data_IF_148650517392
#
_entry.id   IF_148650517392
#
_cell.length_a   1.000
_cell.length_b   1.000
_cell.length_c   1.000
_cell.angle_alpha   90.00
_cell.angle_beta   90.00
_cell.angle_gamma   90.00
#
_symmetry.space_group_name_H-M   'P 1'
#
loop_
_entity.id
_entity.type
_entity.pdbx_description
1 polymer ?
#
# COMPACT_ATOMS: atom_id res chain seq x y z
N UNK A 1 61.67 -6.76 -8.83
CA UNK A 1 60.11 -5.93 -8.99
C UNK A 1 59.08 -6.29 -8.64
N UNK A 2 58.67 -5.99 -7.96
CA UNK A 2 57.70 -6.59 -6.50
C UNK A 2 56.73 -5.64 -6.26
N UNK A 3 55.85 -5.22 -7.49
CA UNK A 3 54.70 -3.58 -7.35
C UNK A 3 53.39 -4.71 -7.40
N UNK A 4 52.63 -4.15 -6.54
CA UNK A 4 50.81 -3.93 -6.55
C UNK A 4 49.88 -5.35 -7.16
N UNK A 5 50.11 -6.15 -5.77
CA UNK A 5 49.36 -7.13 -5.60
C UNK A 5 48.17 -6.76 -4.60
N UNK A 6 48.50 -6.20 -3.44
CA UNK A 6 48.08 -5.61 -2.23
C UNK A 6 46.85 -4.71 -2.45
N UNK A 7 46.71 -4.03 -3.17
CA UNK A 7 45.39 -3.20 -3.33
C UNK A 7 44.38 -3.47 -4.13
N UNK A 8 44.79 -3.80 -5.24
CA UNK A 8 43.64 -4.41 -6.15
C UNK A 8 42.39 -5.57 -5.32
N UNK A 9 43.30 -6.39 -4.53
CA UNK A 9 42.04 -7.33 -3.31
C UNK A 9 41.57 -6.40 -2.85
N UNK A 10 41.57 -5.53 -1.65
CA UNK A 10 41.30 -4.82 -0.70
C UNK A 10 39.95 -4.29 -1.39
N UNK A 11 40.20 -3.01 -2.34
CA UNK A 11 39.54 -2.50 -2.92
C UNK A 11 38.25 -3.33 -3.68
N UNK A 12 38.86 -4.38 -4.19
CA UNK A 12 37.39 -5.65 -4.59
C UNK A 12 36.66 -5.77 -3.17
N UNK A 13 37.27 -6.23 -2.49
CA UNK A 13 36.47 -6.98 -1.24
C UNK A 13 35.92 -5.43 -0.57
N UNK A 14 36.31 -4.49 -0.52
CA UNK A 14 35.40 -3.12 -0.01
C UNK A 14 34.20 -3.08 -0.92
N UNK A 15 34.75 -2.76 -2.49
CA UNK A 15 33.06 -2.57 -3.19
C UNK A 15 32.45 -3.65 -3.01
N UNK A 16 32.44 -5.08 -2.96
CA UNK A 16 31.82 -6.18 -2.55
C UNK A 16 30.75 -6.37 -1.62
N UNK A 17 31.68 -5.90 -0.30
CA UNK A 17 31.03 -5.93 0.88
C UNK A 17 29.93 -4.52 0.98
N UNK A 18 30.05 -3.61 0.01
CA UNK A 18 29.46 -2.34 0.32
C UNK A 18 28.47 -2.53 -0.76
N UNK A 19 28.23 -3.87 -1.83
CA UNK A 19 27.41 -4.35 -2.90
C UNK A 19 26.64 -4.94 -2.29
N UNK A 20 26.92 -5.99 -1.05
CA UNK A 20 26.38 -7.06 -0.72
C UNK A 20 25.45 -6.65 0.58
N UNK A 21 25.97 -4.97 1.54
CA UNK A 21 25.11 -4.63 2.18
C UNK A 21 23.94 -3.68 1.22
N UNK A 22 24.53 -3.25 0.55
CA UNK A 22 23.31 -2.32 -0.67
C UNK A 22 22.12 -3.68 -1.09
N UNK A 23 22.64 -4.46 -1.32
CA UNK A 23 21.53 -6.23 -1.90
C UNK A 23 20.53 -6.87 -0.83
N UNK A 24 21.57 -6.19 0.58
CA UNK A 24 20.63 -7.54 1.78
C UNK A 24 20.05 -5.93 2.12
N UNK A 25 20.29 -4.81 2.43
CA UNK A 25 19.06 -4.02 2.88
C UNK A 25 17.97 -3.57 1.68
N UNK A 26 18.46 -3.94 0.35
CA UNK A 26 16.91 -3.85 -0.56
C UNK A 26 16.32 -4.91 -0.51
N UNK A 27 16.83 -6.46 -0.38
CA UNK A 27 15.66 -7.45 0.42
C UNK A 27 15.52 -7.20 1.41
N UNK A 28 15.76 -6.87 2.87
CA UNK A 28 15.07 -6.73 3.30
C UNK A 28 13.67 -5.74 3.61
N UNK A 29 13.99 -4.91 2.68
CA UNK A 29 13.01 -3.50 2.62
C UNK A 29 11.91 -3.97 1.60
N UNK A 30 12.10 -5.46 1.24
CA UNK A 30 11.15 -5.26 -0.43
C UNK A 30 10.74 -6.43 0.97
N UNK A 31 10.78 -7.41 1.81
CA UNK A 31 10.41 -8.40 2.37
C UNK A 31 9.38 -7.58 3.51
N UNK A 32 9.86 -6.58 4.21
CA UNK A 32 9.31 -5.34 5.28
C UNK A 32 7.72 -5.23 4.19
N UNK A 33 8.25 -4.61 2.97
CA UNK A 33 6.53 -3.85 2.42
C UNK A 33 5.89 -5.07 1.98
N UNK A 34 6.24 -6.23 1.59
CA UNK A 34 5.33 -6.83 1.14
C UNK A 34 4.37 -7.76 2.15
N UNK A 35 5.28 -8.11 3.44
CA UNK A 35 4.56 -8.47 4.39
C UNK A 35 3.63 -7.47 4.88
N UNK A 36 3.82 -6.18 5.04
CA UNK A 36 3.19 -5.04 5.23
C UNK A 36 1.29 -5.02 4.37
N UNK A 37 1.88 -4.88 3.02
CA UNK A 37 0.59 -5.19 2.13
C UNK A 37 0.11 -6.32 1.96
N UNK A 38 0.40 -7.37 2.19
CA UNK A 38 0.11 -9.07 2.63
C UNK A 38 -0.51 -9.03 4.13
N UNK A 39 -0.36 -8.50 5.03
CA UNK A 39 -1.12 -8.38 6.02
C UNK A 39 -2.09 -7.38 6.46
N UNK A 40 -2.23 -6.05 5.56
CA UNK A 40 -3.07 -5.70 5.52
C UNK A 40 -4.57 -5.48 4.69
N UNK A 41 -3.99 -6.02 3.53
CA UNK A 41 -5.02 -6.69 2.92
C UNK A 41 -5.48 -8.27 2.71
N UNK A 42 -5.29 -8.82 3.47
CA UNK A 42 -5.48 -10.20 4.36
C UNK A 42 -6.71 -9.62 5.49
N UNK A 43 -6.23 -9.04 6.71
CA UNK A 43 -7.13 -7.89 7.29
C UNK A 43 -8.23 -7.22 6.86
N UNK A 44 -7.98 -7.08 5.58
CA UNK A 44 -9.60 -6.09 4.76
C UNK A 44 -10.61 -6.94 4.34
N UNK A 45 -9.90 -8.15 3.85
CA UNK A 45 -10.63 -9.33 3.28
C UNK A 45 -11.13 -9.95 3.78
N UNK A 46 -10.35 -10.46 5.34
CA UNK A 46 -11.33 -10.95 6.11
C UNK A 46 -12.25 -10.48 6.66
N UNK A 47 -11.44 -9.17 7.33
CA UNK A 47 -12.94 -8.44 7.65
C UNK A 47 -14.26 -8.70 6.74
N UNK A 48 -14.18 -8.06 5.43
CA UNK A 48 -15.16 -8.26 4.19
C UNK A 48 -15.47 -9.84 4.24
N UNK A 49 -15.11 -11.12 4.83
CA UNK A 49 -15.54 -12.23 4.50
C UNK A 49 -16.47 -12.72 5.56
N UNK A 50 -15.93 -12.08 6.94
CA UNK A 50 -16.83 -12.01 8.29
C UNK A 50 -18.21 -11.47 8.24
N UNK A 51 -18.19 -10.31 7.33
CA UNK A 51 -19.88 -9.47 7.61
C UNK A 51 -19.63 -9.08 8.69
N UNK A 52 -18.30 -8.19 9.38
CA UNK A 52 -18.74 -7.37 10.49
C UNK A 52 -18.63 -5.92 10.44
N UNK A 53 -19.77 -5.71 9.44
CA UNK A 53 -20.31 -4.54 9.20
C UNK A 53 -21.75 -4.56 8.70
N UNK A 54 -22.79 -3.59 9.58
CA UNK A 54 -23.74 -3.34 9.66
C UNK A 54 -23.74 -2.07 8.86
N UNK A 55 -24.65 -1.76 7.61
CA UNK A 55 -25.00 -0.96 6.89
C UNK A 55 -24.92 0.79 7.53
N UNK A 56 -25.51 0.79 8.75
CA UNK A 56 -25.13 2.03 9.78
C UNK A 56 -24.05 2.06 10.65
N UNK A 57 -22.73 1.40 10.70
CA UNK A 57 -21.54 1.65 11.13
C UNK A 57 -20.37 2.30 10.35
N UNK A 58 -20.26 3.07 10.87
CA UNK A 58 -19.10 4.24 10.91
C UNK A 58 -17.82 3.61 11.29
N UNK A 59 -16.81 3.42 10.85
CA UNK A 59 -15.67 3.25 11.76
C UNK A 59 -14.28 3.66 10.70
N UNK A 60 -13.06 3.75 11.54
CA UNK A 60 -11.68 4.59 11.17
C UNK A 60 -11.52 3.31 10.66
N UNK A 61 -10.48 3.31 9.29
CA UNK A 61 -10.23 2.40 8.42
C UNK A 61 -8.70 2.17 9.05
N UNK A 62 -8.31 2.81 10.07
CA UNK A 62 -6.86 2.46 10.76
C UNK A 62 -7.56 1.58 11.59
N UNK A 63 -8.49 1.43 12.62
CA UNK A 63 -8.63 0.54 13.42
C UNK A 63 -9.21 -0.46 13.14
N UNK A 64 -10.26 -0.74 12.19
CA UNK A 64 -10.49 -1.83 11.23
C UNK A 64 -9.80 -2.50 10.61
N UNK A 65 -8.35 -2.23 10.34
CA UNK A 65 -7.14 -2.97 9.77
C UNK A 65 -6.64 -3.50 11.03
N UNK A 66 -6.26 -2.49 11.75
CA UNK A 66 -5.70 -2.33 12.80
C UNK A 66 -3.81 -2.20 12.79
N UNK A 67 -4.17 -1.65 11.60
CA UNK A 67 -2.92 -1.13 11.38
C UNK A 67 -3.10 0.57 10.98
N UNK A 68 -2.01 1.04 11.89
CA UNK A 68 -1.84 2.74 12.13
C UNK A 68 -0.49 3.15 11.69
N UNK A 69 0.58 2.35 10.96
CA UNK A 69 1.42 3.15 10.37
C UNK A 69 1.38 3.78 9.12
N UNK A 70 0.31 4.69 8.38
CA UNK A 70 0.50 5.45 7.42
C UNK A 70 0.07 6.55 8.04
N UNK A 71 -0.27 7.57 7.32
CA UNK A 71 -0.39 9.18 7.33
C UNK A 71 -1.73 9.31 6.25
N UNK A 72 -1.87 8.61 5.25
CA UNK A 72 -3.03 8.90 4.13
C UNK A 72 -3.28 7.56 3.61
N UNK A 73 -4.62 7.58 3.22
CA UNK A 73 -4.63 6.87 2.34
C UNK A 73 -5.78 7.20 1.02
N UNK A 74 -5.39 6.72 -0.33
CA UNK A 74 -5.79 7.59 -1.40
C UNK A 74 -6.72 6.10 -2.01
N UNK A 75 -8.01 6.73 -2.07
CA UNK A 75 -8.54 6.01 -3.54
C UNK A 75 -8.05 5.81 -4.72
N UNK A 76 -7.74 4.87 -5.40
CA UNK A 76 -6.98 5.35 -6.82
C UNK A 76 -8.36 3.98 -7.39
N UNK A 77 -8.67 4.58 -8.68
CA UNK A 77 -9.28 4.44 -10.02
C UNK A 77 -8.73 4.25 -11.27
N UNK A 78 -9.38 3.11 -12.06
CA UNK A 78 -8.43 3.12 -13.26
C UNK A 78 -8.24 4.83 -13.74
N UNK A 79 -7.42 4.94 -14.58
CA UNK A 79 -7.02 6.14 -15.02
C UNK A 79 -7.29 7.60 -14.08
N UNK A 80 -6.93 7.35 -12.88
CA UNK A 80 -6.44 8.33 -11.56
C UNK A 80 -5.04 9.11 -11.88
N UNK A 81 -4.77 10.36 -11.98
CA UNK A 81 -3.62 10.97 -12.18
C UNK A 81 -3.13 11.00 -10.86
N UNK A 82 -3.05 10.68 -10.09
CA UNK A 82 -2.70 10.02 -8.54
C UNK A 82 -1.09 9.44 -9.04
N UNK A 83 -0.20 10.49 -8.22
CA UNK A 83 1.00 10.01 -8.95
C UNK A 83 1.76 9.19 -7.68
N UNK A 84 2.61 8.54 -7.01
CA UNK A 84 2.92 7.62 -5.80
C UNK A 84 4.13 7.10 -6.07
N UNK A 85 5.26 7.31 -4.97
CA UNK A 85 6.60 6.63 -4.51
C UNK A 85 6.96 6.13 -3.59
N UNK A 86 7.72 5.37 -3.91
CA UNK A 86 8.42 4.22 -2.88
C UNK A 86 8.66 5.13 -1.79
N UNK A 87 9.06 4.62 -0.66
CA UNK A 87 9.82 5.67 0.29
C UNK A 87 11.12 5.87 -0.44
N UNK A 88 11.75 5.24 -1.06
CA UNK A 88 13.28 5.49 -1.67
C UNK A 88 13.10 6.56 -3.24
N UNK A 89 11.80 7.20 -3.24
CA UNK A 89 11.55 8.07 -4.26
C UNK A 89 11.63 7.48 -5.87
N UNK A 90 11.22 5.93 -5.89
CA UNK A 90 11.18 5.46 -7.43
C UNK A 90 9.47 5.81 -7.59
N UNK A 91 9.23 5.94 -8.57
CA UNK A 91 7.81 5.77 -9.03
C UNK A 91 7.12 4.66 -8.58
N UNK A 92 5.88 4.38 -8.11
CA UNK A 92 4.95 3.62 -8.09
C UNK A 92 3.80 3.44 -8.80
N UNK A 93 3.09 2.61 -9.19
CA UNK A 93 2.60 2.03 -10.09
C UNK A 93 1.54 1.12 -9.50
N UNK A 94 0.13 1.76 -8.73
CA UNK A 94 -0.98 0.90 -7.94
C UNK A 94 -1.40 -0.12 -9.34
N UNK A 95 -1.78 -1.08 -8.68
CA UNK A 95 -2.28 -2.41 -9.23
C UNK A 95 -3.95 -2.25 -9.32
N UNK A 96 -4.08 -1.21 -9.89
CA UNK A 96 -5.35 -0.78 -11.16
C UNK A 96 -5.70 -1.05 -13.02
N UNK A 97 -6.34 -1.66 -12.70
CA UNK A 97 -7.22 -2.29 -13.89
C UNK A 97 -6.72 -3.85 -14.23
N UNK A 98 -7.17 -4.39 -15.34
CA UNK A 98 -7.36 -5.87 -15.92
C UNK A 98 -8.29 -6.15 -14.59
N UNK A 99 -7.31 -7.48 -13.83
CA UNK A 99 -8.32 -8.06 -12.59
C UNK A 99 -9.32 -7.34 -11.19
N UNK A 100 -8.51 -5.87 -11.21
CA UNK A 100 -8.84 -5.32 -10.34
C UNK A 100 -9.47 -4.19 -10.72
N UNK A 101 -10.13 -3.77 -9.83
CA UNK A 101 -11.56 -2.60 -10.36
C UNK A 101 -10.93 -1.17 -9.58
N UNK A 102 -10.45 -1.14 -8.68
CA UNK A 102 -9.39 -0.29 -8.18
C UNK A 102 -8.71 -0.63 -6.63
N UNK A 103 -7.87 0.07 -6.15
CA UNK A 103 -7.32 0.13 -4.84
C UNK A 103 -7.56 0.94 -4.06
N UNK A 104 -6.99 0.56 -2.53
CA UNK A 104 -6.52 1.97 -1.55
C UNK A 104 -4.83 1.59 -1.42
N UNK A 105 -4.48 2.90 -1.67
CA UNK A 105 -2.62 2.71 -1.81
C UNK A 105 -2.80 3.55 -0.16
N UNK A 106 -2.18 3.31 0.43
CA UNK A 106 -1.32 4.16 1.93
C UNK A 106 -0.08 4.45 1.85
N UNK A 107 -0.09 5.59 2.04
CA UNK A 107 1.36 6.20 2.17
C UNK A 107 1.61 6.68 3.42
N UNK A 108 3.12 6.52 4.20
CA UNK A 108 3.72 7.51 5.14
C UNK A 108 4.87 8.20 4.63
N UNK A 109 4.71 9.69 5.30
CA UNK A 109 6.04 10.40 4.86
C UNK A 109 6.40 10.32 2.86
N UNK A 110 4.98 10.15 2.67
CA UNK A 110 5.24 10.27 1.06
C UNK A 110 5.31 9.26 0.16
N UNK A 111 5.47 8.37 1.02
CA UNK A 111 6.22 7.00 0.43
C UNK A 111 4.72 5.66 0.06
N UNK A 112 4.69 4.64 -0.58
CA UNK A 112 3.76 3.70 -0.16
C UNK A 112 4.21 3.27 0.78
N UNK A 113 3.25 2.45 1.31
CA UNK A 113 3.70 1.40 2.61
C UNK A 113 2.77 0.39 2.32
N UNK A 114 1.62 0.37 2.03
CA UNK A 114 0.69 -0.66 1.96
C UNK A 114 -0.55 -0.59 0.50
N UNK A 115 -0.29 -1.51 -0.24
CA UNK A 115 -1.69 -1.22 -1.15
C UNK A 115 -2.46 -2.46 -1.22
N UNK A 116 -3.93 -2.11 -1.26
CA UNK A 116 -5.09 -3.42 -1.56
C UNK A 116 -5.82 -3.09 -2.42
N UNK A 117 -5.51 -4.02 -3.30
CA UNK A 117 -5.87 -4.17 -4.53
C UNK A 117 -7.61 -4.69 -4.89
N UNK A 118 -8.77 -4.19 -5.16
CA UNK A 118 -10.08 -4.57 -5.15
C UNK A 118 -10.05 -5.34 -6.17
N UNK A 119 -10.71 -6.77 -6.26
CA UNK A 119 -11.14 -7.11 -7.35
C UNK A 119 -12.76 -6.88 -7.99
N UNK A 120 -13.08 -7.13 -9.33
CA UNK A 120 -13.88 -7.16 -10.00
C UNK A 120 -15.26 -8.15 -8.78
N UNK A 121 -16.25 -7.10 -8.41
CA UNK A 121 -17.78 -7.46 -7.45
C UNK A 121 -17.56 -8.38 -5.58
N UNK A 122 -16.08 -7.97 -5.37
CA UNK A 122 -15.85 -8.25 -3.96
C UNK A 122 -16.24 -6.67 -3.19
N UNK A 123 -15.78 -6.08 -3.38
CA UNK A 123 -16.74 -4.55 -2.69
C UNK A 123 -16.64 -3.20 -4.04
N UNK A 124 -17.63 -2.73 -4.40
CA UNK A 124 -17.51 -0.90 -4.92
C UNK A 124 -17.00 -0.35 -4.78
N UNK A 125 -15.80 0.66 -5.27
CA UNK A 125 -15.26 2.05 -5.46
C UNK A 125 -16.40 2.95 -4.32
N UNK A 126 -15.84 3.84 -3.86
CA UNK A 126 -16.61 4.98 -3.44
C UNK A 126 -17.15 5.75 -4.16
N UNK A 127 -18.40 6.35 -4.09
CA UNK A 127 -19.15 7.10 -5.63
C UNK A 127 -18.14 8.64 -5.16
N UNK A 128 -17.70 9.41 -6.14
CA UNK A 128 -17.61 10.84 -6.74
C UNK A 128 -15.72 10.73 -5.61
N UNK A 129 -15.35 9.70 -5.85
CA UNK A 129 -14.08 9.79 -4.45
C UNK A 129 -12.78 9.86 -5.80
N UNK A 130 -12.79 10.11 -7.17
CA UNK A 130 -11.73 9.78 -8.21
C UNK A 130 -10.73 10.44 -6.97
N UNK A 131 -9.39 9.50 -7.00
CA UNK A 131 -8.10 10.43 -6.86
C UNK A 131 -8.42 11.12 -5.40
N UNK A 132 -8.99 10.76 -4.34
CA UNK A 132 -9.01 11.49 -3.10
C UNK A 132 -8.22 10.57 -2.18
N UNK A 133 -7.32 11.19 -1.52
CA UNK A 133 -6.77 11.21 -0.17
C UNK A 133 -7.62 11.31 1.03
N UNK A 134 -7.17 10.71 2.03
CA UNK A 134 -7.71 10.81 3.59
C UNK A 134 -6.76 11.32 4.42
N UNK A 135 -6.46 11.75 5.04
CA UNK A 135 -5.45 11.23 6.32
C UNK A 135 -6.11 10.31 7.25
N UNK A 136 -5.19 9.99 8.00
CA UNK A 136 -5.28 8.41 8.52
C UNK A 136 -6.83 8.83 10.06
N UNK A 137 -6.45 9.63 10.44
CA UNK A 137 -7.64 10.93 11.16
C UNK A 137 -8.78 10.95 10.94
N UNK A 138 -8.96 11.21 9.36
CA UNK A 138 -10.50 11.51 8.98
C UNK A 138 -10.77 9.83 7.80
N UNK A 139 -9.84 9.08 7.99
CA UNK A 139 -10.27 8.11 6.79
C UNK A 139 -11.54 7.37 8.08
N UNK A 140 -12.70 7.77 7.79
CA UNK A 140 -13.87 7.10 7.90
C UNK A 140 -14.57 6.38 7.24
N UNK A 141 -15.19 4.87 7.09
CA UNK A 141 -15.42 4.43 6.50
C UNK A 141 -16.75 3.62 6.66
N UNK A 142 -18.03 3.48 6.10
CA UNK A 142 -18.58 2.88 6.02
C UNK A 142 -19.06 2.20 4.82
N UNK A 143 -19.75 0.25 5.04
CA UNK A 143 -20.04 -0.48 4.02
C UNK A 143 -21.61 -0.18 3.66
N UNK A 144 -21.85 0.60 2.10
CA UNK A 144 -23.35 0.16 2.26
C UNK A 144 -23.74 -0.88 0.90
N UNK A 145 -25.29 -1.22 0.73
CA UNK A 145 -25.66 -2.01 -0.06
C UNK A 145 -25.54 -0.99 -1.33
N UNK A 146 -24.81 -1.16 -2.66
CA UNK A 146 -24.84 -0.94 -3.49
C UNK A 146 -25.84 -1.18 -4.67
N UNK A 147 -25.97 -0.65 -5.51
CA UNK A 147 -26.40 -1.74 -6.69
C UNK A 147 -26.05 -2.27 -7.52
N UNK A 148 -24.78 -2.49 -7.82
CA UNK A 148 -23.89 -3.77 -7.92
C UNK A 148 -23.25 -4.62 -6.74
N UNK A 149 -23.57 -4.79 -5.83
CA UNK A 149 -22.90 -5.19 -4.46
C UNK A 149 -22.76 -4.20 -3.46
N UNK A 150 -22.02 -4.61 -2.77
CA UNK A 150 -21.43 -3.68 -0.95
C UNK A 150 -20.39 -2.77 -1.93
N UNK A 151 -20.87 -1.61 -1.16
CA UNK A 151 -19.79 -0.71 -1.92
C UNK A 151 -18.95 0.06 -0.48
N UNK A 152 -17.84 0.12 0.01
CA UNK A 152 -17.25 1.24 0.50
C UNK A 152 -17.43 2.69 0.53
N UNK A 153 -17.72 3.64 1.18
CA UNK A 153 -18.18 4.73 1.36
C UNK A 153 -16.81 5.68 2.52
N UNK A 154 -16.24 6.27 2.20
CA UNK A 154 -15.90 7.13 2.89
C UNK A 154 -16.64 8.65 3.52
N UNK A 155 -17.03 8.66 5.06
CA UNK A 155 -17.87 9.58 5.51
C UNK A 155 -16.76 10.47 6.04
N UNK A 156 -17.41 11.61 5.55
CA UNK A 156 -16.93 13.01 6.79
C UNK A 156 -17.30 13.56 7.98
N UNK A 157 -16.90 13.07 9.12
CA UNK A 157 -17.27 13.42 10.42
C UNK A 157 -17.25 14.87 10.91
#
# INVERSE_FOLDING_TARGET
MECAKGDFAMTRFKSAMIVFIVLSGAIITAIKFDYTATYVDDRLHKALAEGRYSADCHFSLACFLGFHEFDTVCVVLPGSDLTFETRFGFAYNPKVGGEYAWSLVFTREGGVVAEVPMKHGDIGPPRDLHGMCFERWAAFVQIIDGENGPRMQFVDM
#
